data_IF_575600579255
#
_entry.id   IF_575600579255
#
_cell.length_a   1.000
_cell.length_b   1.000
_cell.length_c   1.000
_cell.angle_alpha   90.00
_cell.angle_beta   90.00
_cell.angle_gamma   90.00
#
_symmetry.space_group_name_H-M   'P 1'
#
loop_
_entity.id
_entity.type
_entity.pdbx_description
1 polymer ?
#
# COMPACT_ATOMS: atom_id res chain seq x y z
N UNK A 1 37.59 -9.32 -32.29
CA UNK A 1 36.33 -8.60 -31.87
C UNK A 1 36.33 -8.46 -30.54
N UNK A 2 36.06 -6.65 -30.10
CA UNK A 2 35.95 -6.73 -28.82
C UNK A 2 34.61 -6.27 -28.60
N UNK A 3 33.95 -7.41 -27.60
CA UNK A 3 32.59 -6.55 -26.90
C UNK A 3 32.71 -5.62 -26.33
N UNK A 4 32.13 -4.40 -26.25
CA UNK A 4 32.29 -3.87 -25.21
C UNK A 4 30.95 -3.85 -24.59
N UNK A 5 31.10 -4.09 -22.91
CA UNK A 5 30.09 -4.33 -22.22
C UNK A 5 29.33 -3.12 -21.79
N UNK A 6 27.97 -3.41 -22.81
CA UNK A 6 27.00 -2.67 -22.51
C UNK A 6 26.32 -2.37 -20.92
N UNK A 7 27.48 -1.11 -20.73
CA UNK A 7 26.99 -0.57 -19.20
C UNK A 7 25.34 -0.09 -19.56
N UNK A 8 24.76 -0.50 -18.18
CA UNK A 8 23.24 0.09 -18.21
C UNK A 8 23.03 1.42 -18.34
N UNK A 9 22.17 1.96 -18.89
CA UNK A 9 22.88 3.74 -19.15
C UNK A 9 21.90 4.05 -17.98
N UNK A 10 22.75 5.20 -17.32
CA UNK A 10 22.28 6.13 -16.37
C UNK A 10 20.92 6.03 -16.17
N UNK A 11 20.26 6.83 -17.50
CA UNK A 11 18.51 6.92 -17.74
C UNK A 11 17.63 5.47 -17.91
N UNK A 12 17.98 4.11 -17.60
CA UNK A 12 17.66 3.17 -17.54
C UNK A 12 17.34 2.89 -16.45
N UNK A 13 18.28 3.12 -15.57
CA UNK A 13 18.42 2.95 -14.34
C UNK A 13 17.32 3.38 -13.20
N UNK A 14 17.35 5.02 -13.87
CA UNK A 14 16.13 5.96 -13.36
C UNK A 14 15.38 5.38 -13.50
N UNK A 15 14.76 5.04 -14.67
CA UNK A 15 13.51 4.64 -15.39
C UNK A 15 12.71 3.42 -14.40
N UNK A 16 13.85 2.40 -14.49
CA UNK A 16 13.39 1.08 -13.40
C UNK A 16 12.97 1.34 -12.30
N UNK A 17 14.06 2.14 -11.57
CA UNK A 17 13.72 2.73 -10.19
C UNK A 17 12.31 3.84 -10.16
N UNK A 18 11.99 4.52 -10.75
CA UNK A 18 10.68 5.61 -11.09
C UNK A 18 9.70 4.35 -10.98
N UNK A 19 9.17 3.14 -12.05
CA UNK A 19 8.42 2.32 -12.16
C UNK A 19 8.38 1.43 -10.97
N UNK A 20 9.34 1.32 -10.14
CA UNK A 20 9.48 0.27 -8.66
C UNK A 20 8.98 0.86 -7.67
N UNK A 21 9.00 2.13 -7.80
CA UNK A 21 8.72 3.13 -6.81
C UNK A 21 6.81 3.20 -6.94
N UNK A 22 6.42 3.34 -8.30
CA UNK A 22 5.32 3.72 -8.86
C UNK A 22 4.13 2.41 -7.98
N UNK A 23 5.34 1.50 -8.63
CA UNK A 23 4.48 0.03 -7.79
C UNK A 23 4.44 -0.63 -5.96
N UNK A 24 5.67 0.35 -5.67
CA UNK A 24 5.76 0.34 -4.43
C UNK A 24 4.30 1.00 -3.46
N UNK A 25 4.80 2.13 -3.91
CA UNK A 25 3.10 3.14 -3.76
C UNK A 25 1.90 2.72 -4.03
N UNK A 26 1.59 2.21 -5.31
CA UNK A 26 0.46 1.90 -5.77
C UNK A 26 0.19 0.45 -4.75
N UNK A 27 0.78 -0.42 -4.72
CA UNK A 27 0.54 -1.73 -3.51
C UNK A 27 0.26 -1.19 -2.08
N UNK A 28 1.57 0.08 -1.44
CA UNK A 28 1.14 0.35 -0.16
C UNK A 28 0.10 0.91 -0.49
N UNK A 29 -0.56 1.67 -1.04
CA UNK A 29 -1.71 2.28 -1.11
C UNK A 29 -3.31 1.72 -1.39
N UNK A 30 -2.88 0.83 -2.23
CA UNK A 30 -4.14 -0.75 -3.09
C UNK A 30 -4.24 -1.17 -1.72
N UNK A 31 -3.10 -2.27 -1.27
CA UNK A 31 -3.21 -3.10 0.06
C UNK A 31 -3.79 -2.29 1.28
N UNK A 32 -2.93 -0.86 1.22
CA UNK A 32 -3.66 0.18 2.77
C UNK A 32 -5.39 0.71 2.90
N UNK A 33 -5.62 0.49 1.56
CA UNK A 33 -7.37 0.85 1.32
C UNK A 33 -7.75 -0.17 1.28
N UNK A 34 -7.42 -1.78 0.87
CA UNK A 34 -8.48 -2.61 0.88
C UNK A 34 -8.04 -3.35 2.60
N UNK A 35 -7.34 -2.98 3.31
CA UNK A 35 -7.41 -3.61 4.60
C UNK A 35 -7.82 -2.56 5.55
N UNK A 36 -8.35 -1.52 5.39
CA UNK A 36 -8.75 0.24 6.06
C UNK A 36 -10.60 -0.62 5.75
N UNK A 37 -10.72 -0.28 4.48
CA UNK A 37 -12.33 -1.20 4.07
C UNK A 37 -12.32 -2.02 4.79
N UNK A 38 -11.82 -3.26 4.92
CA UNK A 38 -12.37 -4.64 5.21
C UNK A 38 -12.56 -4.33 7.18
N UNK A 39 -11.29 -3.81 7.32
CA UNK A 39 -11.61 -3.37 8.88
C UNK A 39 -12.35 -2.29 9.19
N UNK A 40 -13.03 -1.59 8.59
CA UNK A 40 -14.24 -0.78 8.86
C UNK A 40 -14.63 -1.62 8.77
N UNK A 41 -15.65 -2.27 8.07
CA UNK A 41 -16.24 -3.38 7.80
C UNK A 41 -16.26 -4.34 8.85
N UNK A 42 -15.14 -4.74 9.46
CA UNK A 42 -15.48 -5.60 10.77
C UNK A 42 -15.64 -5.12 11.74
N UNK A 43 -15.22 -3.56 12.52
CA UNK A 43 -16.01 -2.73 12.87
C UNK A 43 -16.89 -2.17 13.03
N UNK A 44 -17.69 -1.78 12.38
CA UNK A 44 -18.54 -1.31 11.83
C UNK A 44 -20.23 -1.96 10.98
N UNK A 45 -19.74 -3.16 10.75
CA UNK A 45 -20.47 -4.28 10.11
C UNK A 45 -20.95 -4.85 10.78
N UNK A 46 -22.37 -4.80 10.77
CA UNK A 46 -23.38 -6.35 11.62
C UNK A 46 -23.52 -7.68 10.68
N UNK A 47 -22.91 -8.59 11.32
CA UNK A 47 -22.43 -9.79 10.47
C UNK A 47 -24.03 -10.30 10.72
N UNK A 48 -24.46 -10.91 9.35
CA UNK A 48 -25.74 -11.47 9.17
C UNK A 48 -25.85 -12.68 10.43
N UNK A 49 -26.50 -12.55 11.53
CA UNK A 49 -26.63 -14.32 11.81
C UNK A 49 -27.84 -14.73 11.87
N UNK A 50 -28.05 -14.76 10.99
CA UNK A 50 -28.99 -15.87 10.29
C UNK A 50 -29.26 -16.72 10.43
N UNK A 51 -29.61 -18.13 10.98
CA UNK A 51 -29.31 -19.16 11.42
C UNK A 51 -28.20 -19.73 12.20
N UNK A 52 -27.52 -19.13 12.58
CA UNK A 52 -26.57 -19.69 13.96
C UNK A 52 -27.20 -19.28 15.65
N UNK A 53 -26.82 -20.01 16.18
CA UNK A 53 -26.64 -20.42 17.54
C UNK A 53 -26.23 -18.82 18.26
N UNK A 54 -26.83 -18.24 19.34
CA UNK A 54 -26.19 -17.01 19.78
C UNK A 54 -25.03 -16.76 20.45
N UNK A 55 -24.29 -18.20 20.88
CA UNK A 55 -22.98 -18.47 21.06
C UNK A 55 -22.16 -18.52 19.95
N UNK A 56 -22.56 -19.00 18.61
CA UNK A 56 -21.78 -18.68 17.77
C UNK A 56 -22.16 -17.21 16.58
N UNK A 57 -22.48 -16.90 17.12
CA UNK A 57 -23.10 -15.52 16.64
C UNK A 57 -21.77 -14.79 17.55
N UNK A 58 -22.05 -14.67 18.78
CA UNK A 58 -21.06 -14.09 19.50
C UNK A 58 -19.69 -13.84 19.69
N UNK A 59 -19.45 -15.18 19.09
CA UNK A 59 -17.98 -15.47 18.89
C UNK A 59 -17.47 -14.70 17.27
N UNK A 60 -18.29 -14.99 16.28
CA UNK A 60 -18.00 -14.36 14.88
C UNK A 60 -17.82 -13.14 15.19
N UNK A 61 -18.78 -12.35 16.06
CA UNK A 61 -19.07 -11.04 16.07
C UNK A 61 -17.61 -10.43 17.17
N UNK A 62 -16.85 -10.75 17.98
CA UNK A 62 -15.75 -11.14 18.79
C UNK A 62 -14.29 -11.16 18.05
N UNK A 63 -14.67 -11.92 16.99
CA UNK A 63 -13.51 -12.44 16.05
C UNK A 63 -13.66 -11.67 14.66
N UNK A 64 -14.79 -10.72 14.54
CA UNK A 64 -14.57 -9.42 13.59
C UNK A 64 -13.91 -8.29 14.05
N UNK A 65 -14.65 -8.12 15.63
CA UNK A 65 -14.33 -6.81 16.04
C UNK A 65 -12.45 -6.91 16.17
N UNK A 66 -12.21 -7.76 16.61
CA UNK A 66 -10.63 -8.08 17.17
C UNK A 66 -10.37 -7.97 15.76
N UNK A 67 -10.34 -8.78 14.67
CA UNK A 67 -9.56 -8.74 13.06
C UNK A 67 -10.07 -7.80 12.63
N UNK A 68 -10.56 -6.77 12.82
CA UNK A 68 -11.14 -5.43 11.99
C UNK A 68 -10.38 -4.61 12.78
N UNK A 69 -10.22 -4.57 13.79
CA UNK A 69 -9.00 -3.36 14.73
C UNK A 69 -7.84 -3.48 14.37
N UNK A 70 -7.15 -5.17 14.43
CA UNK A 70 -5.63 -5.33 13.97
C UNK A 70 -5.66 -4.83 12.10
N UNK A 71 -6.63 -5.28 11.16
CA UNK A 71 -6.87 -4.98 10.06
C UNK A 71 -6.89 -2.92 9.59
N UNK A 72 -7.82 -2.47 10.27
CA UNK A 72 -7.47 -0.98 10.53
C UNK A 72 -6.01 -0.23 10.74
N UNK A 73 -5.53 -1.39 11.55
CA UNK A 73 -4.02 -0.42 12.25
C UNK A 73 -3.14 -0.47 11.17
N UNK A 74 -2.99 -1.70 10.47
CA UNK A 74 -1.95 -2.16 9.38
C UNK A 74 -2.36 -1.36 7.97
N UNK A 75 -3.50 -1.44 7.83
CA UNK A 75 -4.35 -0.71 6.89
C UNK A 75 -3.78 0.97 6.83
N UNK A 76 -3.69 1.50 7.99
CA UNK A 76 -3.12 2.74 8.88
C UNK A 76 -1.65 2.89 8.63
N UNK A 77 -1.27 1.91 9.09
CA UNK A 77 0.25 1.63 9.01
C UNK A 77 0.59 1.75 7.27
N UNK A 78 0.15 1.22 6.69
CA UNK A 78 0.55 0.91 5.07
C UNK A 78 0.54 2.28 3.98
N UNK A 79 -1.07 3.12 4.46
CA UNK A 79 -1.66 4.25 4.14
C UNK A 79 -0.05 5.10 4.52
N UNK A 80 0.48 5.58 5.96
CA UNK A 80 1.66 6.95 5.89
C UNK A 80 2.45 6.15 5.76
N UNK A 81 3.15 4.62 5.80
CA UNK A 81 4.41 4.94 5.02
C UNK A 81 4.34 4.84 3.62
N UNK A 82 3.29 4.66 2.64
CA UNK A 82 2.65 5.23 1.40
C UNK A 82 3.49 6.68 1.17
N UNK A 83 2.32 7.41 1.89
CA UNK A 83 2.80 8.89 2.31
C UNK A 83 4.07 9.01 2.59
N UNK A 84 4.85 8.70 3.43
CA UNK A 84 5.94 8.90 3.50
C UNK A 84 6.98 8.58 2.91
N UNK A 85 7.05 7.53 1.72
CA UNK A 85 7.76 7.39 1.04
C UNK A 85 7.43 8.31 -0.45
N UNK A 86 6.33 8.76 -0.93
CA UNK A 86 6.04 10.06 -2.10
C UNK A 86 7.24 11.09 -1.52
N UNK A 87 7.19 11.57 -0.01
CA UNK A 87 7.62 12.80 0.22
C UNK A 87 8.80 12.29 0.17
N UNK A 88 9.82 11.47 0.61
CA UNK A 88 10.96 11.12 0.21
C UNK A 88 11.32 10.66 -1.02
N UNK A 89 10.53 10.65 -2.17
CA UNK A 89 10.86 10.45 -3.45
C UNK A 89 10.53 11.18 -4.19
N UNK A 90 10.16 12.62 -3.97
CA UNK A 90 9.93 13.61 -4.66
C UNK A 90 10.96 14.39 -5.03
N UNK A 91 12.02 14.62 -4.05
CA UNK A 91 13.25 15.11 -5.10
C UNK A 91 13.46 14.72 -6.20
N UNK A 92 13.31 13.05 -6.30
CA UNK A 92 14.01 12.42 -7.37
C UNK A 92 13.60 12.57 -8.15
N UNK A 93 12.35 12.67 -8.36
CA UNK A 93 11.10 12.61 -9.00
C UNK A 93 10.78 13.84 -10.27
N UNK A 94 11.15 15.12 -9.56
CA UNK A 94 11.36 16.33 -10.08
C UNK A 94 12.28 15.96 -11.36
N UNK A 95 11.91 16.69 -12.47
CA UNK A 95 12.76 16.57 -13.57
C UNK A 95 13.74 18.08 -13.37
N UNK A 96 14.73 17.81 -13.60
CA UNK A 96 16.23 18.60 -13.93
C UNK A 96 15.04 20.24 -13.99
N UNK A 97 15.42 21.47 -13.76
CA UNK A 97 14.99 22.59 -14.69
C UNK A 97 15.71 22.89 -15.73
N UNK A 98 14.67 23.48 -16.73
CA UNK A 98 15.13 23.63 -18.11
C UNK A 98 16.58 24.09 -17.72
N UNK A 99 17.16 24.61 -19.24
CA UNK A 99 18.52 25.29 -19.48
C UNK A 99 18.11 26.39 -19.33
N UNK A 100 18.51 27.07 -18.27
CA UNK A 100 17.95 28.58 -18.81
C UNK A 100 19.11 29.44 -20.48
N UNK A 101 18.55 30.08 -21.21
CA UNK A 101 19.43 30.55 -22.21
C UNK A 101 20.41 31.46 -21.90
#
# INVERSE_FOLDING_TARGET
MTAAPNSPDRSTLTRLARAALFGLCAGLFSGGLLLLFFGLRGLFGRPDCAGLSELECEVILDAATHIGRVQTLCGGALMALGLCVIVLTRPYLSPPPPPQP
#
